data_IF_658738065889
#
_entry.id   IF_658738065889
#
_cell.length_a   1.000
_cell.length_b   1.000
_cell.length_c   1.000
_cell.angle_alpha   90.00
_cell.angle_beta   90.00
_cell.angle_gamma   90.00
#
_symmetry.space_group_name_H-M   'P 1'
#
loop_
_entity.id
_entity.type
_entity.pdbx_description
1 polymer ?
#
# COMPACT_ATOMS: atom_id res chain seq x y z
N UNK A 1 -14.89 -20.66 66.70
CA UNK A 1 -14.36 -19.69 66.36
C UNK A 1 -14.92 -18.93 65.23
N UNK A 2 -15.26 -17.41 65.31
CA UNK A 2 -16.46 -17.02 64.41
C UNK A 2 -15.76 -16.89 63.04
N UNK A 3 -16.39 -17.31 62.06
CA UNK A 3 -15.85 -16.25 60.77
C UNK A 3 -16.19 -15.00 60.57
N UNK A 4 -15.26 -13.96 60.00
CA UNK A 4 -15.45 -12.82 59.85
C UNK A 4 -15.21 -12.38 58.19
N UNK A 5 -16.41 -11.97 58.11
CA UNK A 5 -16.70 -11.63 56.89
C UNK A 5 -16.15 -9.56 56.39
N UNK A 6 -15.98 -8.98 55.64
CA UNK A 6 -15.89 -8.08 55.17
C UNK A 6 -15.49 -8.24 54.09
N UNK A 7 -16.92 -7.64 53.14
CA UNK A 7 -17.39 -6.30 52.73
C UNK A 7 -16.14 -5.26 51.56
N UNK A 8 -17.05 -5.61 50.85
CA UNK A 8 -16.38 -4.90 49.72
C UNK A 8 -16.72 -3.37 49.78
N UNK A 9 -15.09 -2.70 49.04
CA UNK A 9 -15.25 -1.02 49.17
C UNK A 9 -14.80 -1.22 47.27
N UNK A 10 -16.33 -0.60 46.85
CA UNK A 10 -15.77 -0.10 45.97
C UNK A 10 -15.35 1.10 45.03
N UNK A 11 -14.21 1.90 45.26
CA UNK A 11 -13.68 3.18 44.97
C UNK A 11 -14.02 3.54 43.68
N UNK A 12 -15.43 3.84 43.12
CA UNK A 12 -15.89 4.20 41.98
C UNK A 12 -14.84 5.54 41.41
N UNK A 13 -14.07 5.39 40.11
CA UNK A 13 -13.34 6.36 39.38
C UNK A 13 -14.57 7.22 39.56
N UNK A 14 -14.04 8.44 39.90
CA UNK A 14 -14.29 10.03 39.95
C UNK A 14 -13.68 10.36 38.43
N UNK A 15 -14.57 10.49 37.37
CA UNK A 15 -14.25 11.46 36.18
C UNK A 15 -15.36 11.54 35.49
N UNK A 16 -16.02 11.89 35.62
CA UNK A 16 -17.83 12.61 34.96
C UNK A 16 -17.44 13.86 34.38
N UNK A 17 -16.66 13.83 33.00
CA UNK A 17 -16.80 15.74 32.31
C UNK A 17 -18.08 15.31 31.72
N UNK A 18 -18.71 16.53 31.98
CA UNK A 18 -19.77 16.48 31.54
C UNK A 18 -19.94 17.15 29.85
N UNK A 19 -20.04 16.63 28.87
CA UNK A 19 -20.34 17.24 27.82
C UNK A 19 -21.50 18.24 27.78
N UNK A 20 -21.53 19.15 28.31
CA UNK A 20 -22.57 20.21 27.98
C UNK A 20 -22.72 20.81 26.62
N UNK A 21 -23.41 20.40 25.27
CA UNK A 21 -23.92 21.22 24.94
C UNK A 21 -24.84 22.08 24.76
N UNK A 22 -24.39 23.21 24.72
CA UNK A 22 -25.31 24.46 25.15
C UNK A 22 -25.44 24.57 23.93
N UNK A 23 -26.58 24.05 23.40
CA UNK A 23 -27.53 25.06 22.19
C UNK A 23 -28.62 25.79 22.44
N UNK A 24 -28.43 26.73 23.12
CA UNK A 24 -29.62 27.70 22.99
C UNK A 24 -29.10 28.54 21.79
N UNK A 25 -30.11 28.30 20.96
CA UNK A 25 -30.16 29.60 19.44
C UNK A 25 -31.27 30.12 20.02
N UNK A 26 -30.63 31.79 19.76
CA UNK A 26 -32.52 32.66 20.14
C UNK A 26 -32.96 32.93 18.31
N UNK A 27 -33.95 33.21 19.15
CA UNK A 27 -34.91 33.61 17.87
C UNK A 27 -34.75 34.54 17.03
N UNK A 28 -34.39 34.31 15.48
CA UNK A 28 -34.00 35.47 14.60
C UNK A 28 -35.31 36.78 14.68
N UNK A 29 -34.46 37.80 14.91
CA UNK A 29 -35.22 39.36 14.61
C UNK A 29 -33.90 39.90 13.78
N UNK A 30 -34.19 40.58 12.55
CA UNK A 30 -33.88 41.51 11.53
C UNK A 30 -32.67 42.34 11.47
N UNK A 31 -31.99 41.52 10.44
CA UNK A 31 -31.35 43.60 9.44
C UNK A 31 -30.05 43.91 9.98
N UNK A 32 -29.15 43.92 9.60
CA UNK A 32 -27.84 45.29 9.85
C UNK A 32 -26.52 44.86 9.47
N UNK A 33 -26.05 44.96 8.19
CA UNK A 33 -24.84 44.97 8.00
C UNK A 33 -23.73 45.01 8.89
N UNK A 34 -22.50 44.30 8.15
CA UNK A 34 -21.23 44.22 8.10
C UNK A 34 -20.48 42.98 9.54
N UNK A 35 -20.13 42.11 8.95
CA UNK A 35 -18.72 41.87 9.81
C UNK A 35 -17.92 40.92 8.44
N UNK A 36 -17.16 41.09 7.61
CA UNK A 36 -15.96 40.26 7.19
C UNK A 36 -15.46 39.48 8.48
N UNK A 37 -15.61 38.24 8.20
CA UNK A 37 -14.61 37.58 9.20
C UNK A 37 -14.44 36.08 8.82
N UNK A 38 -13.09 35.82 8.70
CA UNK A 38 -12.08 35.30 8.33
C UNK A 38 -12.84 33.88 7.45
N UNK A 39 -11.87 33.00 6.67
CA UNK A 39 -12.23 31.67 6.18
C UNK A 39 -11.71 30.62 7.64
N UNK A 40 -13.35 29.69 7.35
CA UNK A 40 -12.74 28.36 8.40
C UNK A 40 -11.72 28.15 8.36
N UNK A 41 -11.04 28.19 9.42
CA UNK A 41 -9.63 27.56 9.65
C UNK A 41 -10.04 25.84 9.09
N UNK A 42 -8.63 25.45 8.28
CA UNK A 42 -8.25 24.12 8.08
C UNK A 42 -8.52 23.38 9.43
N UNK A 43 -9.71 22.74 9.60
CA UNK A 43 -10.06 21.24 10.26
C UNK A 43 -9.09 20.24 9.71
N UNK A 44 -7.83 20.50 10.52
CA UNK A 44 -6.21 19.28 10.04
C UNK A 44 -7.20 17.83 10.66
N UNK A 45 -8.75 17.56 10.14
CA UNK A 45 -8.92 16.30 9.96
C UNK A 45 -7.38 15.33 8.84
N UNK A 46 -6.32 15.36 10.08
CA UNK A 46 -5.78 14.26 9.13
C UNK A 46 -6.49 12.78 9.03
N UNK A 47 -7.30 13.04 8.00
CA UNK A 47 -7.84 11.74 7.61
C UNK A 47 -6.09 11.54 6.46
N UNK A 48 -5.29 11.09 7.19
CA UNK A 48 -4.93 9.73 6.89
C UNK A 48 -5.39 9.15 5.69
N UNK A 49 -6.13 9.68 4.42
CA UNK A 49 -6.30 8.86 3.36
C UNK A 49 -5.62 7.61 3.32
N UNK A 50 -5.87 6.09 4.30
CA UNK A 50 -5.76 5.13 3.78
C UNK A 50 -7.13 4.34 3.57
N UNK A 51 -7.11 4.92 2.00
CA UNK A 51 -7.79 4.78 1.04
C UNK A 51 -6.98 4.75 0.09
N UNK A 52 -5.79 4.00 -0.23
CA UNK A 52 -4.99 3.93 -1.67
C UNK A 52 -3.88 3.09 -1.15
N UNK A 53 -3.83 1.88 -0.69
CA UNK A 53 -3.36 0.75 -1.00
C UNK A 53 -1.55 0.88 -0.82
N UNK A 54 -0.68 -0.01 -1.65
CA UNK A 54 0.84 -0.03 -1.06
C UNK A 54 1.34 1.40 -1.67
N UNK A 55 0.67 1.84 -2.51
CA UNK A 55 1.30 3.08 -3.31
C UNK A 55 2.39 2.88 -4.06
N UNK A 56 2.20 1.91 -4.59
CA UNK A 56 3.32 1.69 -5.82
C UNK A 56 2.86 1.97 -7.40
N UNK A 57 3.70 2.88 -7.44
CA UNK A 57 3.84 3.85 -8.84
C UNK A 57 2.94 2.90 -10.10
N UNK A 58 2.14 3.43 -10.82
CA UNK A 58 0.92 2.30 -11.74
C UNK A 58 2.25 2.46 -13.15
N UNK A 59 3.07 3.08 -13.45
CA UNK A 59 4.09 2.35 -14.01
C UNK A 59 5.14 1.16 -13.97
N UNK A 60 5.41 0.81 -13.26
CA UNK A 60 5.98 -0.52 -12.49
C UNK A 60 4.95 -1.35 -12.66
N UNK A 61 3.86 -1.25 -12.78
CA UNK A 61 2.75 -2.39 -13.05
C UNK A 61 2.58 -2.20 -14.42
N UNK A 62 3.54 -2.28 -15.40
CA UNK A 62 2.70 -2.01 -16.69
C UNK A 62 3.10 -3.35 -17.74
N UNK A 63 1.53 -3.94 -17.75
CA UNK A 63 1.79 -5.31 -18.48
C UNK A 63 1.89 -6.36 -17.35
N UNK A 64 1.56 -5.83 -15.81
CA UNK A 64 1.68 -7.30 -15.19
C UNK A 64 0.45 -7.64 -15.10
N UNK A 65 -0.28 -8.87 -15.32
CA UNK A 65 -1.56 -9.82 -15.17
C UNK A 65 -2.25 -9.09 -14.19
N UNK A 66 -3.69 -9.05 -14.15
CA UNK A 66 -4.72 -7.65 -13.15
C UNK A 66 -4.76 -8.84 -11.76
N UNK A 67 -4.70 -10.11 -12.24
CA UNK A 67 -4.06 -11.11 -10.90
C UNK A 67 -3.18 -11.03 -10.00
N UNK A 68 -1.98 -9.99 -10.57
CA UNK A 68 -1.19 -9.79 -9.77
C UNK A 68 -1.27 -8.37 -9.18
N UNK A 69 -1.51 -7.36 -10.16
CA UNK A 69 -1.24 -5.89 -10.20
C UNK A 69 -2.40 -5.59 -9.04
N UNK A 70 -3.40 -6.00 -8.99
CA UNK A 70 -4.71 -5.68 -8.54
C UNK A 70 -4.27 -6.05 -6.93
N UNK A 71 -4.05 -7.18 -6.66
CA UNK A 71 -3.85 -7.31 -5.06
C UNK A 71 -2.69 -6.48 -4.43
N UNK A 72 -1.52 -5.85 -5.48
CA UNK A 72 -0.27 -5.49 -5.31
C UNK A 72 -0.69 -3.75 -4.57
N UNK A 73 -2.30 -3.15 -5.79
CA UNK A 73 -2.55 -2.17 -4.83
C UNK A 73 -3.12 -2.17 -4.38
N UNK A 74 -4.02 -3.01 -3.56
CA UNK A 74 -5.14 -3.10 -2.79
C UNK A 74 -3.81 -3.68 -1.31
N UNK A 75 -3.27 -3.56 -1.30
CA UNK A 75 -2.07 -4.11 -0.78
C UNK A 75 -2.50 -5.87 0.44
N UNK A 76 -2.90 -6.54 -0.84
CA UNK A 76 -3.61 -8.02 -0.25
C UNK A 76 -2.66 -8.60 -1.14
N UNK A 77 -1.42 -8.94 0.19
CA UNK A 77 -0.30 -9.77 0.11
C UNK A 77 -0.45 -11.30 0.54
N UNK A 78 -1.61 -11.65 0.24
CA UNK A 78 -1.89 -13.05 0.15
C UNK A 78 -0.80 -14.95 0.05
N UNK A 79 -0.87 -15.80 0.57
CA UNK A 79 0.39 -16.47 0.25
C UNK A 79 0.24 -17.01 -1.64
N UNK A 80 -0.95 -17.57 -1.67
CA UNK A 80 -1.29 -17.46 -3.40
C UNK A 80 -0.06 -16.23 -4.28
N UNK A 81 -0.01 -15.33 -3.81
CA UNK A 81 0.17 -14.02 -4.81
C UNK A 81 1.65 -14.51 -5.59
N UNK A 82 2.22 -14.95 -5.08
CA UNK A 82 3.84 -15.43 -5.47
C UNK A 82 3.69 -16.71 -6.41
N UNK A 83 3.01 -17.55 -6.11
CA UNK A 83 2.40 -18.56 -7.38
C UNK A 83 2.11 -17.80 -8.64
N UNK A 84 1.34 -17.12 -8.10
CA UNK A 84 0.35 -16.17 -9.46
C UNK A 84 1.14 -15.48 -10.18
N UNK A 85 2.16 -14.50 -9.16
CA UNK A 85 3.38 -13.82 -10.07
C UNK A 85 4.40 -14.73 -10.63
N UNK A 86 4.41 -15.85 -10.66
CA UNK A 86 5.60 -16.79 -11.24
C UNK A 86 4.97 -17.25 -12.57
N UNK A 87 3.75 -17.87 -12.13
CA UNK A 87 2.95 -18.80 -12.79
C UNK A 87 2.51 -17.41 -14.26
N UNK A 88 2.32 -16.54 -14.01
CA UNK A 88 1.46 -15.52 -14.73
C UNK A 88 2.61 -14.30 -15.21
N UNK A 89 3.77 -14.64 -14.85
CA UNK A 89 4.90 -13.77 -15.68
C UNK A 89 5.02 -14.48 -16.94
N UNK A 90 5.68 -15.75 -17.43
CA UNK A 90 5.41 -15.91 -18.63
C UNK A 90 4.29 -15.22 -19.88
N UNK A 91 3.73 -14.51 -19.54
CA UNK A 91 2.86 -13.97 -20.06
C UNK A 91 2.97 -12.43 -20.64
N UNK A 92 4.10 -11.94 -19.43
CA UNK A 92 4.63 -10.33 -19.89
C UNK A 92 4.46 -9.89 -20.55
N UNK A 93 4.20 -8.75 -21.84
CA UNK A 93 3.94 -8.78 -22.71
C UNK A 93 4.86 -9.80 -23.86
N UNK A 94 3.71 -10.49 -23.97
CA UNK A 94 3.54 -11.95 -24.79
C UNK A 94 2.99 -11.22 -26.23
N UNK A 95 2.79 -10.10 -26.64
CA UNK A 95 2.46 -10.01 -28.04
C UNK A 95 3.72 -9.31 -28.47
N UNK A 96 4.79 -9.11 -27.79
CA UNK A 96 6.12 -8.67 -28.61
C UNK A 96 6.81 -9.95 -28.84
N UNK A 97 7.92 -9.49 -29.90
CA UNK A 97 9.23 -10.47 -30.27
C UNK A 97 9.74 -11.02 -29.36
N UNK A 98 10.25 -12.32 -29.06
CA UNK A 98 11.23 -12.16 -28.12
C UNK A 98 12.30 -11.69 -27.52
N UNK A 99 13.25 -10.81 -28.49
CA UNK A 99 14.06 -9.75 -28.26
C UNK A 99 13.68 -8.47 -27.99
N UNK A 100 12.58 -7.94 -28.56
CA UNK A 100 11.90 -6.70 -28.08
C UNK A 100 11.30 -6.98 -26.56
N UNK A 101 10.71 -8.66 -26.37
CA UNK A 101 10.42 -8.77 -25.05
C UNK A 101 11.17 -8.53 -24.31
N UNK A 102 12.27 -9.12 -24.10
CA UNK A 102 13.51 -9.04 -23.14
C UNK A 102 14.32 -7.86 -23.15
N UNK A 103 13.98 -6.92 -24.26
CA UNK A 103 14.22 -5.62 -23.88
C UNK A 103 13.59 -4.98 -23.22
N UNK A 104 12.04 -4.64 -23.22
CA UNK A 104 11.22 -3.55 -22.62
C UNK A 104 11.21 -4.34 -21.03
N UNK A 105 11.54 -5.89 -20.94
CA UNK A 105 11.27 -6.37 -19.33
C UNK A 105 12.42 -5.78 -18.91
N UNK A 106 14.14 -5.56 -19.64
CA UNK A 106 15.01 -5.36 -18.89
C UNK A 106 14.62 -3.84 -18.50
N UNK A 107 14.02 -2.91 -19.30
CA UNK A 107 13.93 -1.37 -19.02
C UNK A 107 12.93 -1.55 -17.51
N UNK A 108 11.71 -2.32 -17.24
CA UNK A 108 10.78 -2.31 -16.23
C UNK A 108 11.70 -2.66 -14.81
N UNK A 109 12.69 -3.73 -15.15
CA UNK A 109 13.13 -4.59 -14.21
C UNK A 109 14.29 -3.49 -13.41
N UNK A 110 14.81 -2.30 -14.25
CA UNK A 110 16.00 -1.12 -14.11
C UNK A 110 15.02 -0.27 -12.91
N UNK A 111 13.84 -0.36 -13.38
CA UNK A 111 12.80 0.98 -12.84
C UNK A 111 12.61 0.09 -11.22
N UNK A 112 12.20 -1.49 -11.55
CA UNK A 112 11.64 -1.43 -10.43
C UNK A 112 12.69 -2.25 -8.98
N UNK A 113 14.15 -2.11 -9.72
CA UNK A 113 15.13 -2.41 -8.87
C UNK A 113 15.30 -1.10 -8.46
N UNK A 114 15.67 0.47 -9.29
CA UNK A 114 15.66 1.52 -8.21
C UNK A 114 14.36 1.45 -6.99
N UNK A 115 13.43 1.61 -7.57
CA UNK A 115 12.21 1.55 -6.56
C UNK A 115 12.19 0.95 -5.29
N UNK A 116 12.92 -0.65 -5.40
CA UNK A 116 12.76 -1.31 -4.68
C UNK A 116 13.96 -0.87 -3.31
N UNK A 117 14.88 -0.29 -3.88
CA UNK A 117 16.34 -0.26 -3.32
C UNK A 117 15.97 1.33 -2.55
N UNK A 118 15.07 2.20 -3.19
CA UNK A 118 14.73 3.32 -2.55
C UNK A 118 13.39 3.19 -1.42
N UNK A 119 12.73 2.47 -1.84
CA UNK A 119 11.96 1.66 -0.35
C UNK A 119 12.84 1.19 0.46
N UNK A 120 13.86 0.44 0.63
CA UNK A 120 14.50 -0.57 1.68
C UNK A 120 15.82 0.45 2.41
N UNK A 121 16.03 1.70 1.56
CA UNK A 121 16.44 2.93 2.21
C UNK A 121 16.03 3.63 3.02
N UNK A 122 14.57 3.83 2.47
CA UNK A 122 13.31 4.62 3.60
C UNK A 122 13.11 3.99 4.84
N UNK A 123 12.77 2.37 4.26
CA UNK A 123 12.58 1.57 5.34
C UNK A 123 13.71 1.24 6.98
N UNK A 124 15.42 1.68 6.08
CA UNK A 124 16.11 1.59 7.18
C UNK A 124 15.80 2.66 7.83
N UNK A 125 15.78 3.74 7.69
CA UNK A 125 15.61 5.53 7.95
C UNK A 125 14.70 5.42 9.18
N UNK A 126 13.61 4.97 8.41
CA UNK A 126 12.23 5.09 9.35
C UNK A 126 12.41 4.13 10.56
N UNK A 127 13.25 2.66 10.64
CA UNK A 127 13.48 2.08 11.60
C UNK A 127 14.36 2.11 12.63
N UNK A 128 15.24 3.09 12.61
CA UNK A 128 16.01 4.07 13.07
C UNK A 128 15.13 4.91 14.43
N UNK A 129 13.61 5.05 13.71
CA UNK A 129 13.02 5.95 14.64
C UNK A 129 11.81 5.81 15.15
N UNK A 130 12.08 5.05 16.44
CA UNK A 130 10.86 4.50 17.98
C UNK A 130 9.53 4.62 17.50
N UNK A 131 9.17 5.86 16.86
CA UNK A 131 7.87 6.73 16.85
C UNK A 131 7.25 5.91 15.26
N UNK A 132 8.01 5.79 14.95
CA UNK A 132 7.64 5.33 13.06
C UNK A 132 7.26 3.68 12.82
N UNK A 133 6.84 2.80 13.95
CA UNK A 133 6.40 1.28 13.86
C UNK A 133 5.36 1.40 12.63
N UNK A 134 4.54 2.03 12.49
CA UNK A 134 2.97 2.18 11.32
C UNK A 134 3.75 2.33 9.99
N UNK A 135 4.62 3.15 9.81
CA UNK A 135 5.23 3.49 8.43
C UNK A 135 6.53 2.61 7.84
N UNK A 136 6.94 2.00 9.19
CA UNK A 136 7.73 0.71 8.83
C UNK A 136 7.28 -0.84 8.54
N UNK A 137 6.02 -0.64 9.13
CA UNK A 137 5.37 -1.98 8.92
C UNK A 137 4.08 -1.40 6.92
N UNK A 138 4.24 -0.29 7.06
CA UNK A 138 3.62 -0.01 5.87
C UNK A 138 5.09 -0.12 4.20
N UNK A 139 6.55 0.05 5.16
CA UNK A 139 7.66 -0.23 4.06
C UNK A 139 7.87 -1.36 3.75
N UNK A 140 7.40 -2.27 4.86
CA UNK A 140 7.53 -3.73 4.60
C UNK A 140 6.84 -4.43 3.76
N UNK A 141 5.66 -4.06 3.73
CA UNK A 141 4.45 -4.69 3.11
C UNK A 141 4.85 -3.95 1.71
N UNK A 142 5.39 -3.07 1.06
CA UNK A 142 5.90 -2.18 -0.03
C UNK A 142 7.22 -2.94 -0.66
N UNK A 143 8.07 -3.08 0.38
CA UNK A 143 9.26 -4.12 0.03
C UNK A 143 8.79 -5.52 -0.32
N UNK A 144 7.73 -6.12 0.03
CA UNK A 144 7.48 -7.49 -0.16
C UNK A 144 6.46 -7.40 -1.46
N UNK A 145 5.39 -6.23 -1.89
CA UNK A 145 4.67 -6.21 -3.02
C UNK A 145 5.96 -5.80 -4.05
N UNK A 146 7.17 -4.90 -4.16
CA UNK A 146 7.67 -4.82 -5.18
C UNK A 146 8.92 -6.31 -5.66
N UNK A 147 8.89 -6.71 -3.99
CA UNK A 147 9.98 -7.95 -4.30
C UNK A 147 8.60 -9.14 -5.26
N UNK A 148 7.29 -9.09 -5.18
CA UNK A 148 6.49 -9.86 -5.78
C UNK A 148 6.30 -9.82 -7.24
N UNK A 149 6.60 -8.05 -7.53
CA UNK A 149 6.65 -7.67 -8.74
C UNK A 149 7.72 -8.21 -9.60
N UNK A 150 8.85 -8.20 -8.71
CA UNK A 150 9.79 -8.71 -9.56
C UNK A 150 10.28 -10.30 -10.00
N UNK A 151 9.93 -10.63 -8.84
CA UNK A 151 9.55 -12.77 -9.54
C UNK A 151 8.51 -12.53 -10.61
N UNK A 152 7.58 -11.54 -10.75
CA UNK A 152 6.94 -11.49 -11.65
C UNK A 152 7.29 -11.45 -13.13
N UNK A 153 8.29 -10.04 -13.04
CA UNK A 153 9.05 -9.69 -14.13
C UNK A 153 10.29 -10.66 -14.51
N UNK A 154 11.03 -11.46 -13.37
CA UNK A 154 11.62 -12.96 -13.59
C UNK A 154 11.40 -13.66 -14.33
N UNK A 155 10.44 -14.08 -14.01
CA UNK A 155 9.54 -15.12 -14.76
C UNK A 155 9.25 -15.00 -16.28
N UNK A 156 9.24 -13.40 -16.62
CA UNK A 156 8.76 -13.13 -18.14
C UNK A 156 9.97 -12.97 -18.77
N UNK A 157 11.13 -12.82 -18.08
CA UNK A 157 12.39 -12.52 -18.58
C UNK A 157 13.30 -13.65 -18.98
N UNK A 158 12.82 -14.87 -17.99
CA UNK A 158 12.99 -16.21 -18.71
C UNK A 158 12.74 -17.39 -19.66
N UNK A 159 11.40 -16.72 -19.73
CA UNK A 159 10.48 -17.07 -20.42
C UNK A 159 10.79 -16.54 -21.93
N UNK A 160 10.89 -15.32 -21.95
CA UNK A 160 11.58 -14.33 -23.18
C UNK A 160 12.61 -15.01 -23.74
N UNK A 161 13.59 -15.18 -22.53
CA UNK A 161 15.08 -15.52 -23.24
C UNK A 161 15.32 -16.88 -23.91
N UNK A 162 14.53 -17.84 -23.00
CA UNK A 162 14.19 -19.43 -23.88
C UNK A 162 13.33 -19.61 -24.94
N UNK A 163 12.65 -18.13 -25.66
CA UNK A 163 11.89 -18.36 -26.55
C UNK A 163 12.80 -18.13 -27.70
N UNK A 164 14.32 -17.31 -27.58
CA UNK A 164 15.18 -16.77 -28.31
C UNK A 164 16.36 -17.61 -28.48
N UNK A 165 16.45 -18.61 -27.47
CA UNK A 165 17.75 -19.81 -27.44
C UNK A 165 17.10 -20.38 -28.11
N UNK A 166 15.70 -20.99 -28.53
CA UNK A 166 15.24 -21.98 -28.88
C UNK A 166 15.56 -22.39 -30.06
N UNK A 167 16.51 -23.05 -30.75
CA UNK A 167 16.85 -23.28 -32.43
C UNK A 167 15.40 -23.45 -33.07
N UNK A 168 15.65 -22.67 -34.38
CA UNK A 168 14.45 -22.47 -35.17
C UNK A 168 14.93 -24.31 -35.89
N UNK A 169 14.37 -25.47 -35.45
CA UNK A 169 14.05 -26.32 -36.01
C UNK A 169 13.08 -27.06 -36.64
N UNK A 170 12.64 -26.71 -37.95
CA UNK A 170 11.76 -27.25 -39.22
C UNK A 170 10.91 -26.12 -39.54
N UNK A 171 11.39 -25.56 -40.36
CA UNK A 171 10.33 -25.81 -41.77
C UNK A 171 11.15 -26.02 -43.26
N UNK A 172 11.80 -27.42 -43.06
CA UNK A 172 11.68 -28.03 -44.39
C UNK A 172 10.99 -29.54 -44.86
N UNK A 173 10.13 -29.02 -45.50
CA UNK A 173 8.86 -30.18 -45.78
C UNK A 173 7.90 -29.87 -46.36
#
# INVERSE_FOLDING_TARGET
>A
MMAVKASIANTLLGLKKAGSTSCLAPPASSTGLASRSLPPSPCASRKSSLAGGLGISPDLLEGAEPSVAAPLVAGDLDDGLMSRARDTGKFLYKHLEPRERVEKINVMMGKLKNALDAETTSRLELSHNADSMKLTAQSDLRVQALSVLLLHYCAGLQHAQEALDRPKTGKES
#
